data_IF_085529840157
#
_entry.id   IF_085529840157
#
_cell.length_a   1.000
_cell.length_b   1.000
_cell.length_c   1.000
_cell.angle_alpha   90.00
_cell.angle_beta   90.00
_cell.angle_gamma   90.00
#
_symmetry.space_group_name_H-M   'P 1'
#
loop_
_entity.id
_entity.type
_entity.pdbx_description
1 polymer ?
#
# COMPACT_ATOMS: atom_id res chain seq x y z
N UNK A 1 -8.14 -19.80 3.63
CA UNK A 1 -7.54 -20.67 2.54
C UNK A 1 -8.59 -19.96 1.46
N UNK A 2 -10.02 -20.22 1.21
CA UNK A 2 -10.49 -20.07 0.59
C UNK A 2 -10.19 -18.28 -0.68
N UNK A 3 -10.19 -17.62 0.50
CA UNK A 3 -10.06 -16.11 0.00
C UNK A 3 -8.19 -15.95 -0.09
N UNK A 4 -7.43 -16.63 -0.05
CA UNK A 4 -5.69 -16.98 -0.46
C UNK A 4 -6.08 -18.00 -1.76
N UNK A 5 -6.48 -18.59 -1.89
CA UNK A 5 -6.71 -19.38 -3.44
C UNK A 5 -7.68 -18.13 -4.70
N UNK A 6 -8.60 -17.16 -4.18
CA UNK A 6 -9.45 -16.24 -4.66
C UNK A 6 -8.14 -15.59 -4.77
N UNK A 7 -7.79 -14.50 -4.32
CA UNK A 7 -6.24 -13.92 -4.48
C UNK A 7 -5.32 -14.10 -5.14
N UNK A 8 -4.73 -15.73 -5.03
CA UNK A 8 -3.97 -15.73 -5.85
C UNK A 8 -3.79 -16.47 -7.27
N UNK A 9 -5.56 -16.85 -7.73
CA UNK A 9 -6.00 -17.33 -9.09
C UNK A 9 -6.30 -16.42 -9.77
N UNK A 10 -7.35 -15.65 -9.09
CA UNK A 10 -8.25 -14.43 -9.59
C UNK A 10 -7.51 -13.24 -9.61
N UNK A 11 -6.91 -12.86 -8.81
CA UNK A 11 -6.27 -11.19 -8.52
C UNK A 11 -5.18 -11.22 -8.91
N UNK A 12 -4.51 -10.91 -9.43
CA UNK A 12 -3.10 -10.53 -9.51
C UNK A 12 -2.70 -9.49 -8.86
N UNK A 13 -1.17 -10.13 -8.29
CA UNK A 13 -1.08 -8.87 -7.46
C UNK A 13 -0.50 -7.41 -8.33
N UNK A 14 -0.60 -6.75 -7.16
CA UNK A 14 -0.68 -4.84 -7.01
C UNK A 14 1.05 -4.36 -7.49
N UNK A 15 0.97 -3.40 -8.61
CA UNK A 15 1.96 -2.90 -9.07
C UNK A 15 3.11 -2.67 -8.28
N UNK A 16 2.97 -2.13 -6.71
CA UNK A 16 3.76 -1.59 -6.05
C UNK A 16 3.97 -3.03 -4.98
N UNK A 17 3.53 -4.10 -4.72
CA UNK A 17 3.51 -5.33 -4.33
C UNK A 17 4.50 -6.07 -5.08
N UNK A 18 4.49 -5.97 -6.24
CA UNK A 18 5.33 -6.93 -7.59
C UNK A 18 7.11 -5.93 -7.25
N UNK A 19 6.88 -4.76 -7.52
CA UNK A 19 7.68 -3.92 -7.09
C UNK A 19 8.82 -3.64 -5.92
N UNK A 20 7.79 -4.39 -4.52
CA UNK A 20 8.47 -4.32 -3.61
C UNK A 20 9.08 -5.78 -3.04
N UNK A 21 8.29 -6.84 -3.86
CA UNK A 21 8.96 -8.51 -3.97
C UNK A 21 10.26 -8.12 -4.82
N UNK A 22 10.29 -7.65 -6.09
CA UNK A 22 11.45 -7.22 -6.85
C UNK A 22 12.70 -6.47 -6.12
N UNK A 23 12.36 -5.59 -4.97
CA UNK A 23 13.58 -4.80 -4.14
C UNK A 23 13.99 -5.59 -3.49
N UNK A 24 13.06 -6.97 -2.77
CA UNK A 24 13.02 -7.75 -1.93
C UNK A 24 14.35 -9.21 -2.21
N UNK A 25 13.40 -9.58 -3.39
CA UNK A 25 14.58 -10.53 -4.11
C UNK A 25 16.10 -9.88 -4.01
N UNK A 26 16.45 -8.62 -5.07
CA UNK A 26 17.57 -8.34 -5.78
C UNK A 26 18.38 -7.58 -4.15
N UNK A 27 17.40 -7.43 -2.65
CA UNK A 27 18.39 -7.05 -1.85
C UNK A 27 18.65 -8.30 -1.34
N UNK A 28 17.87 -9.42 -1.24
CA UNK A 28 18.75 -10.99 -0.94
C UNK A 28 19.81 -11.23 -2.00
N UNK A 29 19.70 -10.95 -3.11
CA UNK A 29 20.95 -11.58 -3.91
C UNK A 29 21.96 -10.46 -3.85
N UNK A 30 22.06 -9.10 -2.94
CA UNK A 30 23.07 -8.77 -2.29
C UNK A 30 23.33 -7.19 -2.87
N UNK A 31 22.00 -6.70 -4.03
CA UNK A 31 21.76 -5.48 -4.26
C UNK A 31 21.51 -4.50 -2.90
N UNK A 32 21.97 -2.92 -3.38
CA UNK A 32 21.92 -1.97 -2.02
C UNK A 32 20.76 -1.15 -2.14
N UNK A 33 19.97 -1.59 -1.50
CA UNK A 33 18.76 -0.40 -1.45
C UNK A 33 19.29 0.78 -1.14
N UNK A 34 18.45 1.80 -2.22
CA UNK A 34 19.10 3.52 -2.37
C UNK A 34 20.66 3.61 -3.24
N UNK A 35 21.22 2.36 -3.61
CA UNK A 35 22.39 2.60 -4.47
C UNK A 35 22.10 1.62 -5.86
N UNK A 36 21.93 0.13 -5.66
CA UNK A 36 21.98 -0.11 -7.02
C UNK A 36 20.47 -0.55 -7.47
N UNK A 37 19.45 -0.91 -6.16
CA UNK A 37 17.89 -0.04 -6.37
C UNK A 37 17.55 0.70 -5.61
N UNK A 38 16.71 1.36 -6.17
CA UNK A 38 16.24 3.25 -5.96
C UNK A 38 14.80 2.56 -5.65
N UNK A 39 14.43 2.88 -4.20
CA UNK A 39 12.69 3.05 -3.91
C UNK A 39 12.23 4.49 -3.35
N UNK A 40 11.15 5.04 -3.97
CA UNK A 40 10.94 6.12 -3.43
C UNK A 40 10.55 6.32 -1.65
N UNK A 41 9.89 5.14 -1.66
CA UNK A 41 9.13 5.09 -0.29
C UNK A 41 10.80 4.34 1.05
N UNK A 42 10.36 5.16 2.03
CA UNK A 42 11.17 4.67 3.22
C UNK A 42 11.30 3.04 3.34
N UNK A 43 12.82 2.52 3.56
CA UNK A 43 13.29 1.04 3.36
C UNK A 43 12.25 0.16 4.11
N UNK A 44 11.52 0.67 5.27
CA UNK A 44 10.43 -0.65 5.83
C UNK A 44 9.30 -1.28 4.37
N UNK A 45 9.13 -0.36 3.60
CA UNK A 45 7.96 -0.46 2.74
C UNK A 45 8.85 -2.03 2.04
N UNK A 46 9.96 -1.89 2.08
CA UNK A 46 10.80 -3.06 1.19
C UNK A 46 11.36 -4.03 2.10
N UNK A 47 11.40 -3.87 3.39
CA UNK A 47 12.01 -4.50 4.61
C UNK A 47 10.97 -5.45 4.96
N UNK A 48 9.69 -5.03 5.38
CA UNK A 48 7.83 -6.07 5.60
C UNK A 48 7.85 -7.05 4.29
N UNK A 49 8.38 -7.03 3.52
CA UNK A 49 8.20 -8.22 2.22
C UNK A 49 9.41 -9.09 2.16
N UNK A 50 10.86 -8.77 2.72
CA UNK A 50 11.55 -9.72 2.82
C UNK A 50 11.45 -11.17 3.35
N UNK A 51 11.13 -11.07 4.43
CA UNK A 51 10.49 -12.58 5.80
C UNK A 51 9.65 -13.28 4.61
N UNK A 52 9.16 -12.74 3.44
CA UNK A 52 8.39 -13.59 3.11
C UNK A 52 9.09 -14.23 1.74
N UNK A 53 9.74 -13.14 1.12
CA UNK A 53 10.65 -13.69 -0.30
C UNK A 53 11.75 -14.57 0.55
N UNK A 54 12.16 -14.35 1.50
CA UNK A 54 13.33 -15.19 1.98
C UNK A 54 12.69 -16.31 2.23
N UNK A 55 11.41 -16.62 2.87
CA UNK A 55 10.51 -18.09 3.05
C UNK A 55 10.07 -18.30 2.07
N UNK A 56 10.09 -18.05 1.00
CA UNK A 56 9.83 -18.81 -0.36
C UNK A 56 11.04 -19.15 -1.08
N UNK A 57 11.99 -18.66 -1.21
CA UNK A 57 13.33 -19.15 -1.41
C UNK A 57 13.42 -20.31 -0.63
N UNK A 58 13.48 -20.33 0.29
CA UNK A 58 14.11 -21.47 0.77
C UNK A 58 13.44 -22.71 1.02
N UNK A 59 11.81 -22.23 0.46
CA UNK A 59 10.83 -23.76 0.26
C UNK A 59 10.77 -24.02 -1.02
N UNK A 60 11.40 -22.94 -2.03
CA UNK A 60 11.33 -23.42 -3.74
C UNK A 60 9.79 -22.57 -3.91
N UNK A 61 8.93 -21.48 -3.22
CA UNK A 61 7.88 -21.41 -3.31
C UNK A 61 8.00 -19.86 -4.06
N UNK A 62 6.83 -19.31 -4.18
CA UNK A 62 6.62 -18.27 -5.69
C UNK A 62 6.51 -17.50 -4.63
N UNK A 63 7.33 -16.18 -4.41
CA UNK A 63 7.25 -15.38 -3.41
C UNK A 63 5.99 -14.08 -3.42
N UNK A 64 5.36 -14.28 -4.63
CA UNK A 64 3.87 -13.93 -4.51
C UNK A 64 3.19 -14.33 -3.39
N UNK A 65 3.19 -15.88 -3.98
CA UNK A 65 1.89 -16.88 -2.86
C UNK A 65 2.80 -16.61 -1.90
N UNK A 66 3.67 -16.35 -1.11
CA UNK A 66 3.77 -16.66 0.30
C UNK A 66 3.63 -15.47 0.86
N UNK A 67 3.73 -14.21 0.05
CA UNK A 67 3.30 -12.74 0.62
C UNK A 67 2.09 -12.66 0.67
N UNK A 68 0.93 -13.04 -0.24
CA UNK A 68 -0.79 -13.40 0.38
C UNK A 68 -0.81 -14.49 1.49
N UNK A 69 -0.10 -15.38 1.52
CA UNK A 69 -0.36 -16.43 2.56
C UNK A 69 0.11 -15.79 4.07
N UNK A 70 1.37 -14.89 3.80
CA UNK A 70 1.54 -14.08 5.28
C UNK A 70 0.42 -12.96 5.42
N UNK A 71 -0.04 -12.01 4.41
CA UNK A 71 -1.08 -11.33 4.73
C UNK A 71 -2.19 -11.95 5.19
N UNK A 72 -2.55 -13.19 4.74
CA UNK A 72 -4.02 -13.81 4.74
C UNK A 72 -3.44 -14.15 6.36
N UNK A 73 -2.64 -14.99 6.99
CA UNK A 73 -2.14 -15.21 8.35
C UNK A 73 -2.05 -14.02 9.11
N UNK A 74 -1.55 -12.86 9.10
CA UNK A 74 -1.97 -11.31 9.48
C UNK A 74 -3.66 -10.81 9.90
N UNK A 75 -4.16 -11.00 8.79
CA UNK A 75 -5.45 -10.63 8.61
C UNK A 75 -6.48 -11.45 9.75
N UNK A 76 -6.02 -13.24 10.02
CA UNK A 76 -7.01 -13.92 10.44
C UNK A 76 -6.32 -13.24 11.80
N UNK A 77 -5.25 -13.22 12.29
CA UNK A 77 -4.21 -13.00 13.63
C UNK A 77 -5.20 -11.63 14.27
N UNK A 78 -4.99 -10.85 12.97
CA UNK A 78 -5.45 -9.56 13.55
C UNK A 78 -7.10 -9.73 13.68
N UNK A 79 -7.88 -9.87 12.85
CA UNK A 79 -9.60 -10.48 13.27
C UNK A 79 -9.46 -10.82 14.55
N UNK A 80 -8.65 -12.13 14.92
CA UNK A 80 -8.70 -12.76 16.22
C UNK A 80 -8.46 -11.60 17.44
N UNK A 81 -7.59 -11.09 17.76
CA UNK A 81 -6.99 -9.84 18.53
C UNK A 81 -8.20 -9.26 18.59
N UNK A 82 -8.52 -8.42 17.48
CA UNK A 82 -9.77 -7.78 17.89
C UNK A 82 -10.80 -7.95 18.34
N UNK A 83 -11.12 -9.19 18.05
CA UNK A 83 -12.63 -9.71 18.64
C UNK A 83 -12.23 -10.18 20.14
N UNK A 84 -10.90 -10.29 20.33
CA UNK A 84 -10.41 -10.67 22.08
C UNK A 84 -10.54 -9.51 22.58
N UNK A 85 -10.22 -8.14 21.93
CA UNK A 85 -10.31 -6.68 22.56
C UNK A 85 -12.36 -6.50 22.93
N UNK A 86 -12.80 -6.31 21.45
CA UNK A 86 -14.06 -6.19 21.50
C UNK A 86 -15.05 -6.92 22.53
N UNK A 87 -14.63 -8.38 23.04
CA UNK A 87 -15.62 -9.04 24.05
C UNK A 87 -15.55 -8.31 24.94
N UNK A 88 -14.14 -7.64 25.70
CA UNK A 88 -14.69 -6.69 26.90
C UNK A 88 -15.43 -5.56 26.72
N UNK A 89 -15.64 -5.05 25.64
CA UNK A 89 -16.57 -4.13 25.65
C UNK A 89 -17.83 -4.42 26.10
N UNK A 90 -18.74 -3.80 26.72
CA UNK A 90 -20.41 -4.09 27.14
C UNK A 90 -21.13 -4.38 25.62
N UNK A 91 -21.11 -3.20 25.12
CA UNK A 91 -22.20 -2.98 24.07
C UNK A 91 -20.88 -4.11 22.68
N UNK A 92 -20.62 -4.93 22.99
CA UNK A 92 -19.87 -5.79 21.94
C UNK A 92 -21.03 -6.70 21.15
N UNK A 93 -20.67 -6.82 19.45
CA UNK A 93 -21.85 -7.50 18.79
C UNK A 93 -21.52 -9.12 18.80
N UNK A 94 -22.91 -9.76 18.25
CA UNK A 94 -22.58 -11.08 18.22
C UNK A 94 -21.08 -11.25 17.38
N UNK A 95 -19.90 -12.16 18.31
CA UNK A 95 -18.81 -12.73 17.47
C UNK A 95 -18.73 -12.66 16.30
N UNK A 96 -19.75 -13.86 15.78
CA UNK A 96 -20.21 -14.23 14.44
C UNK A 96 -20.37 -12.69 13.53
N UNK A 97 -20.93 -11.40 13.46
CA UNK A 97 -21.15 -10.64 13.29
C UNK A 97 -19.73 -10.05 12.83
N UNK A 98 -19.27 -9.65 14.05
CA UNK A 98 -18.10 -8.66 14.25
C UNK A 98 -16.45 -9.64 12.94
N UNK A 99 -16.75 -10.94 13.32
CA UNK A 99 -15.95 -12.04 12.44
C UNK A 99 -16.12 -12.10 10.58
N UNK A 100 -17.43 -11.78 10.45
CA UNK A 100 -17.89 -11.75 9.24
C UNK A 100 -17.36 -10.14 8.65
N UNK A 101 -17.63 -8.95 9.75
CA UNK A 101 -17.46 -7.53 9.32
C UNK A 101 -15.91 -7.80 8.85
N UNK A 102 -15.22 -7.99 9.79
CA UNK A 102 -14.19 -7.81 9.88
C UNK A 102 -13.38 -8.41 8.57
N UNK A 103 -13.48 -9.91 8.48
CA UNK A 103 -13.14 -10.65 7.35
C UNK A 103 -13.17 -10.38 5.95
N UNK A 104 -14.49 -9.58 6.18
CA UNK A 104 -14.62 -8.86 4.89
C UNK A 104 -13.86 -7.93 4.55
N UNK A 105 -13.44 -6.69 5.64
CA UNK A 105 -12.51 -5.84 5.37
C UNK A 105 -11.49 -6.26 5.62
N UNK A 106 -10.72 -7.02 5.48
CA UNK A 106 -9.59 -7.68 5.82
C UNK A 106 -9.04 -8.54 4.88
N UNK A 107 -10.03 -9.69 4.01
CA UNK A 107 -9.96 -10.33 3.42
C UNK A 107 -10.28 -9.86 1.89
N UNK A 108 -11.75 -9.77 1.79
CA UNK A 108 -11.95 -9.20 0.47
C UNK A 108 -12.09 -8.09 0.26
N UNK A 109 -12.18 -6.91 0.94
CA UNK A 109 -12.47 -5.83 0.67
C UNK A 109 -11.16 -4.63 -0.29
N UNK A 110 -9.58 -5.63 0.06
CA UNK A 110 -8.51 -4.95 -0.40
C UNK A 110 -8.76 -5.38 -2.03
N UNK A 111 -9.31 -6.52 -2.77
CA UNK A 111 -9.12 -6.89 -3.60
C UNK A 111 -7.88 -6.55 -5.13
N UNK A 112 -7.47 -5.73 -5.47
CA UNK A 112 -6.11 -5.83 -6.04
C UNK A 112 -5.44 -5.26 -5.16
N UNK A 113 -5.61 -4.47 -4.32
CA UNK A 113 -4.88 -3.67 -3.28
C UNK A 113 -4.36 -4.82 -2.27
N UNK A 114 -4.58 -6.09 -2.39
CA UNK A 114 -4.35 -7.09 -1.37
C UNK A 114 -2.56 -6.96 -0.57
N UNK A 115 -1.96 -7.32 -0.07
CA UNK A 115 -0.71 -7.05 0.25
C UNK A 115 -0.21 -6.23 0.30
N UNK A 116 -0.52 -4.61 -0.07
CA UNK A 116 -0.33 -3.37 -0.28
C UNK A 116 0.07 -3.06 1.12
N UNK A 117 1.29 -2.30 1.51
CA UNK A 117 1.13 -1.34 2.80
C UNK A 117 0.35 -0.81 3.40
N UNK A 118 -0.62 -0.58 2.97
CA UNK A 118 -1.78 0.57 3.20
C UNK A 118 -2.59 -0.74 4.10
N UNK A 119 -2.86 -1.95 3.04
CA UNK A 119 -3.64 -3.42 3.64
C UNK A 119 -2.99 -3.30 4.98
N UNK A 120 -1.54 -3.48 4.96
CA UNK A 120 -0.83 -3.99 6.35
C UNK A 120 -1.57 -2.98 7.64
N UNK A 121 -1.54 -2.06 7.66
CA UNK A 121 -1.45 -0.50 8.27
C UNK A 121 -3.30 -0.89 9.41
N UNK A 122 -4.17 -1.26 7.90
CA UNK A 122 -5.69 -1.65 8.27
C UNK A 122 -5.33 -2.90 9.42
N UNK A 123 -4.68 -3.94 8.84
CA UNK A 123 -4.54 -4.96 9.57
C UNK A 123 -3.95 -5.00 11.22
N UNK A 124 -2.74 -3.84 10.90
CA UNK A 124 -2.45 -3.56 12.67
C UNK A 124 -3.26 -2.52 13.24
N UNK A 125 -3.93 -1.51 12.34
CA UNK A 125 -4.96 -0.63 13.18
C UNK A 125 -6.03 -0.78 13.46
N UNK A 126 -6.65 -2.24 13.41
CA UNK A 126 -8.17 -2.96 13.99
C UNK A 126 -7.60 -3.22 15.52
N UNK A 127 -6.92 -3.97 15.74
CA UNK A 127 -6.64 -4.56 16.90
C UNK A 127 -5.96 -3.61 17.87
N UNK A 128 -4.87 -2.77 17.37
CA UNK A 128 -4.72 -1.13 18.49
C UNK A 128 -5.29 -0.54 18.60
N UNK A 129 -6.73 0.00 17.77
CA UNK A 129 -7.55 0.74 17.75
C UNK A 129 -8.55 0.11 19.01
N UNK A 130 -8.95 -1.17 18.78
CA UNK A 130 -9.80 -1.99 19.91
C UNK A 130 -9.54 -1.72 21.34
N UNK A 131 -8.10 -1.85 21.21
CA UNK A 131 -7.25 -2.19 22.42
C UNK A 131 -7.27 -0.54 23.29
N UNK A 132 -7.17 0.27 22.51
CA UNK A 132 -7.89 1.97 22.56
C UNK A 132 -9.40 2.12 23.54
N UNK A 133 -10.10 1.53 22.79
CA UNK A 133 -11.45 1.56 23.33
C UNK A 133 -11.84 0.76 24.30
N UNK A 134 -11.18 -0.05 24.58
CA UNK A 134 -11.56 -0.90 25.92
C UNK A 134 -10.25 -0.17 27.16
N UNK A 135 -9.74 0.15 26.95
CA UNK A 135 -8.72 1.07 27.71
C UNK A 135 -9.81 2.55 27.81
N UNK A 136 -10.34 3.30 26.63
CA UNK A 136 -11.18 3.99 27.10
C UNK A 136 -12.66 3.70 28.31
N UNK A 137 -12.82 2.16 27.69
CA UNK A 137 -13.73 2.40 28.91
C UNK A 137 -13.91 1.48 29.98
N UNK A 138 -12.86 0.71 29.85
CA UNK A 138 -12.32 -0.38 31.76
C UNK A 138 -11.34 0.38 32.62
N UNK A 139 -10.54 1.78 31.43
CA UNK A 139 -9.53 1.78 32.03
C UNK A 139 -8.40 1.47 31.98
N UNK A 140 -7.85 -0.11 31.53
CA UNK A 140 -6.32 -0.85 31.65
C UNK A 140 -6.85 -1.98 30.74
N UNK A 141 -5.71 -2.18 29.96
CA UNK A 141 -5.43 -3.65 29.31
C UNK A 141 -4.38 -4.28 30.11
N UNK A 142 -3.73 -5.76 29.89
CA UNK A 142 -2.43 -6.20 30.46
C UNK A 142 -1.51 -5.84 29.72
N UNK A 143 -0.55 -5.37 30.20
CA UNK A 143 1.17 -4.83 30.23
C UNK A 143 1.08 -5.41 28.88
N UNK A 144 1.30 -7.17 28.46
CA UNK A 144 1.79 -7.38 27.40
C UNK A 144 0.64 -7.11 25.72
N UNK A 145 -0.60 -6.91 26.01
CA UNK A 145 -1.50 -5.97 25.39
C UNK A 145 -1.15 -4.76 24.74
N UNK A 146 -0.82 -4.03 26.07
CA UNK A 146 -0.71 -2.87 25.86
C UNK A 146 0.27 -2.69 24.76
N UNK A 147 1.78 -3.24 25.01
CA UNK A 147 3.14 -3.42 24.71
C UNK A 147 2.51 -3.38 22.87
N UNK A 148 2.31 -4.84 22.98
CA UNK A 148 1.78 -5.79 21.55
C UNK A 148 1.17 -4.24 20.69
N UNK A 149 0.02 -3.72 21.12
CA UNK A 149 -0.80 -2.61 20.47
C UNK A 149 -0.06 -1.96 20.36
N UNK A 150 1.26 -1.21 21.22
CA UNK A 150 2.04 -0.23 20.83
C UNK A 150 2.52 -0.43 19.82
N UNK A 151 3.12 -2.16 19.79
CA UNK A 151 4.06 -2.37 18.70
C UNK A 151 3.33 -2.16 17.25
N UNK A 152 2.09 -2.66 17.06
CA UNK A 152 1.24 -2.46 15.89
C UNK A 152 1.36 -0.97 16.17
N UNK A 153 1.24 -0.06 16.55
CA UNK A 153 0.98 1.25 16.07
C UNK A 153 2.52 2.17 15.84
N UNK A 154 3.25 1.53 16.53
CA UNK A 154 4.76 2.05 16.12
C UNK A 154 5.07 1.66 14.23
N UNK A 155 4.88 0.10 13.90
CA UNK A 155 5.01 -0.42 12.88
C UNK A 155 3.72 0.23 11.99
N UNK A 156 3.03 0.87 12.19
CA UNK A 156 2.24 1.34 11.06
C UNK A 156 2.82 3.23 10.65
N UNK A 157 3.71 3.71 11.83
CA UNK A 157 4.24 4.39 11.61
C UNK A 157 5.33 4.44 10.53
N UNK A 158 5.88 3.64 10.78
CA UNK A 158 7.64 2.94 10.22
C UNK A 158 7.46 2.72 8.17
N UNK A 159 5.74 2.10 8.50
CA UNK A 159 5.17 1.88 7.54
C UNK A 159 5.61 2.96 6.36
N UNK A 160 4.34 4.12 6.94
CA UNK A 160 4.25 5.22 6.07
C UNK A 160 4.21 6.59 7.54
N UNK A 161 5.16 7.73 7.87
CA UNK A 161 4.89 8.32 9.29
C UNK A 161 3.56 8.77 9.15
N UNK A 162 2.88 9.49 8.18
CA UNK A 162 1.51 10.10 8.12
C UNK A 162 0.15 9.31 8.96
N UNK A 163 0.10 7.69 9.01
CA UNK A 163 -0.31 7.10 9.90
C UNK A 163 -0.58 6.87 11.31
N UNK A 164 0.64 7.83 11.65
CA UNK A 164 0.71 8.66 12.83
C UNK A 164 -1.01 9.45 13.17
N UNK A 165 -1.57 9.84 12.31
CA UNK A 165 -2.89 10.34 12.43
C UNK A 165 -4.04 9.15 12.90
N UNK A 166 -3.76 8.12 12.32
CA UNK A 166 -4.54 7.35 12.38
C UNK A 166 -4.54 6.55 14.05
N UNK A 167 -3.55 6.44 14.71
CA UNK A 167 -3.34 5.88 15.86
C UNK A 167 -3.47 7.36 16.90
N UNK A 168 -2.83 8.32 16.97
CA UNK A 168 -2.98 9.74 17.31
C UNK A 168 -4.67 9.81 18.06
N UNK A 169 -5.16 10.23 16.78
CA UNK A 169 -6.78 10.21 17.30
C UNK A 169 -7.05 9.61 18.14
N UNK A 170 -7.49 8.28 17.90
CA UNK A 170 -8.24 7.35 18.69
C UNK A 170 -7.31 7.15 20.29
N UNK A 171 -5.96 7.54 20.46
CA UNK A 171 -5.30 7.98 21.67
C UNK A 171 -5.67 8.76 22.35
N UNK A 172 -5.63 10.26 21.55
CA UNK A 172 -6.11 11.48 22.39
C UNK A 172 -7.61 11.59 23.08
N UNK A 173 -8.48 10.96 22.33
CA UNK A 173 -10.10 10.32 22.88
C UNK A 173 -9.78 9.82 23.80
N UNK A 174 -9.12 8.70 23.98
CA UNK A 174 -9.17 7.46 24.87
C UNK A 174 -8.71 8.36 26.30
N UNK A 175 -7.25 9.24 26.39
CA UNK A 175 -6.58 9.85 27.00
C UNK A 175 -8.06 11.07 27.29
N UNK A 176 -8.54 11.64 27.13
CA UNK A 176 -9.38 12.76 27.14
C UNK A 176 -10.42 11.97 28.28
N UNK A 177 -10.94 10.68 27.44
CA UNK A 177 -12.01 10.02 27.82
C UNK A 177 -11.80 9.50 29.42
N UNK A 178 -10.67 9.16 29.39
CA UNK A 178 -9.46 8.58 30.97
C UNK A 178 -9.26 9.64 31.89
N UNK A 179 -9.40 10.97 31.15
CA UNK A 179 -8.40 12.16 31.96
C UNK A 179 -7.13 11.71 32.40
N UNK A 180 -6.38 10.80 31.86
CA UNK A 180 -5.19 10.40 32.24
C UNK A 180 -4.40 9.58 31.10
N UNK A 181 -3.36 9.91 30.80
CA UNK A 181 -2.46 9.66 29.94
C UNK A 181 -1.54 8.60 30.14
N UNK A 182 -1.57 7.85 31.48
CA UNK A 182 -0.46 6.92 31.82
C UNK A 182 -1.28 5.48 31.58
N UNK A 183 -2.65 5.22 31.36
CA UNK A 183 -3.00 3.80 30.35
C UNK A 183 -2.34 3.54 29.31
N UNK A 184 -2.16 4.83 29.02
CA UNK A 184 -1.43 4.21 27.71
C UNK A 184 0.21 4.54 27.80
N UNK A 185 1.12 4.71 28.52
CA UNK A 185 2.23 4.68 28.47
C UNK A 185 2.96 3.35 28.53
N UNK A 186 2.68 2.16 28.53
CA UNK A 186 3.24 0.93 27.72
C UNK A 186 3.05 1.39 26.26
N UNK A 187 2.22 1.17 26.03
CA UNK A 187 1.84 0.94 23.99
C UNK A 187 3.03 2.46 23.44
N UNK A 188 2.70 3.59 24.29
CA UNK A 188 3.04 4.36 23.93
C UNK A 188 5.04 4.52 23.62
N UNK A 189 5.16 4.07 24.98
CA UNK A 189 6.50 3.44 25.40
C UNK A 189 7.34 2.50 23.64
N UNK A 190 6.36 1.25 23.74
CA UNK A 190 6.86 0.16 22.56
C UNK A 190 6.31 1.01 21.31
N UNK A 191 5.90 1.62 20.94
CA UNK A 191 5.28 2.70 19.72
C UNK A 191 6.71 3.62 19.29
N UNK A 192 7.31 4.04 20.44
CA UNK A 192 8.54 4.90 20.06
C UNK A 192 9.82 4.42 20.27
N UNK A 193 10.29 2.69 20.81
CA UNK A 193 11.18 2.14 21.02
C UNK A 193 11.27 1.70 19.72
N UNK A 194 9.70 1.05 18.89
CA UNK A 194 10.21 0.46 17.43
C UNK A 194 10.71 1.70 16.26
N UNK A 195 10.03 2.52 16.90
CA UNK A 195 10.69 3.94 15.64
C UNK A 195 11.69 4.46 15.77
N UNK A 196 12.39 4.23 17.03
CA UNK A 196 13.75 4.61 17.45
C UNK A 196 15.00 3.67 16.39
N UNK A 197 14.31 2.24 17.05
CA UNK A 197 15.04 1.04 16.27
C UNK A 197 14.96 0.70 14.76
N UNK A 198 13.93 1.74 14.20
CA UNK A 198 13.85 1.51 12.82
C UNK A 198 14.75 3.08 12.26
N UNK A 199 14.76 4.07 12.67
CA UNK A 199 15.53 5.29 12.75
C UNK A 199 16.97 4.49 12.83
N UNK A 200 17.49 3.65 13.82
CA UNK A 200 18.80 3.27 13.98
C UNK A 200 19.01 2.06 12.98
N UNK A 201 18.51 1.45 12.43
CA UNK A 201 18.49 0.35 11.30
C UNK A 201 18.50 1.12 10.28
N UNK A 202 17.55 2.31 9.95
CA UNK A 202 18.33 3.08 8.63
C UNK A 202 19.44 3.39 8.57
N UNK A 203 20.04 4.04 9.27
CA UNK A 203 21.29 4.88 9.59
C UNK A 203 22.48 3.77 9.62
N UNK A 204 22.54 2.29 9.72
CA UNK A 204 22.90 1.23 9.95
C UNK A 204 22.94 0.28 8.35
N UNK A 205 21.72 0.18 8.05
CA UNK A 205 21.79 -0.76 6.68
C UNK A 205 20.82 0.13 5.37
N UNK A 206 20.40 1.39 5.28
CA UNK A 206 20.45 2.38 4.66
C UNK A 206 20.29 3.66 4.51
N UNK A 207 21.90 3.98 5.00
CA UNK A 207 22.12 5.42 5.09
C UNK A 207 21.89 6.22 3.67
N UNK A 208 21.81 5.61 2.85
CA UNK A 208 22.06 6.29 1.43
C UNK A 208 20.33 6.96 0.91
N UNK A 209 19.30 6.17 2.06
CA UNK A 209 18.12 6.84 1.72
C UNK A 209 17.96 8.29 2.32
N UNK A 210 19.00 8.65 3.37
CA UNK A 210 18.88 10.03 3.68
C UNK A 210 19.05 10.88 2.76
N UNK A 211 19.97 10.59 1.64
CA UNK A 211 20.48 11.60 0.13
C UNK A 211 19.19 11.62 -0.79
N UNK A 212 18.02 10.54 -0.68
CA UNK A 212 17.11 11.10 -1.42
C UNK A 212 16.01 11.95 -0.90
N UNK A 213 16.07 11.73 0.17
CA UNK A 213 15.14 12.32 0.87
C UNK A 213 14.73 14.15 0.25
N UNK A 214 16.14 15.06 0.19
CA UNK A 214 15.56 16.24 -0.40
C UNK A 214 15.15 15.86 -2.16
N UNK A 215 15.61 14.74 -2.74
CA UNK A 215 14.99 14.68 -4.19
C UNK A 215 13.95 14.09 -4.15
N UNK A 216 13.29 13.27 -3.51
CA UNK A 216 12.06 13.20 -3.38
C UNK A 216 11.18 14.14 -2.58
N UNK A 217 11.59 14.99 -1.59
CA UNK A 217 10.57 16.24 -1.64
C UNK A 217 10.48 17.22 -2.54
N UNK A 218 11.79 17.51 -3.60
CA UNK A 218 11.35 18.31 -4.71
C UNK A 218 11.10 18.01 -5.77
N UNK A 219 10.83 16.60 -5.75
CA UNK A 219 10.28 16.44 -7.12
C UNK A 219 9.07 15.12 -7.49
N UNK A 220 8.98 14.39 -6.37
CA UNK A 220 8.09 13.55 -6.08
C UNK A 220 6.71 14.49 -5.17
N UNK A 221 7.09 15.14 -3.78
CA UNK A 221 5.96 15.61 -3.03
C UNK A 221 5.01 16.46 -3.64
N UNK A 222 5.91 17.22 -4.90
CA UNK A 222 4.81 18.47 -5.41
C UNK A 222 3.99 17.67 -6.40
N UNK A 223 4.14 16.85 -6.46
CA UNK A 223 2.78 15.78 -7.70
C UNK A 223 1.94 15.44 -6.70
N UNK A 224 1.18 16.17 -6.29
CA UNK A 224 -0.15 16.32 -5.59
C UNK A 224 -1.31 16.72 -6.78
N UNK A 225 -2.67 15.71 -5.74
CA UNK A 225 -3.47 16.07 -5.80
C UNK A 225 -4.46 17.02 -5.02
N UNK A 226 -5.59 18.30 -6.03
CA UNK A 226 -6.29 18.93 -4.57
C UNK A 226 -6.93 18.24 -3.91
N UNK A 227 -7.16 18.74 -2.42
CA UNK A 227 -7.30 17.96 -1.15
C UNK A 227 -9.06 17.75 -1.63
N UNK A 228 -9.53 18.69 -2.23
CA UNK A 228 -11.07 18.00 -2.20
C UNK A 228 -11.38 16.78 -3.07
N UNK A 229 -10.12 16.86 -4.09
CA UNK A 229 -10.50 15.38 -5.11
C UNK A 229 -10.38 14.15 -4.15
N UNK A 230 -9.23 14.37 -3.00
CA UNK A 230 -8.69 13.03 -2.85
C UNK A 230 -10.48 12.80 -1.10
N UNK A 231 -11.04 14.17 -0.92
CA UNK A 231 -11.87 13.92 -0.35
C UNK A 231 -13.49 13.50 -0.49
N UNK A 232 -13.07 13.67 -1.99
CA UNK A 232 -14.50 12.98 -3.18
C UNK A 232 -14.24 11.57 -3.39
N UNK A 233 -12.99 11.40 -3.13
CA UNK A 233 -13.01 9.86 -3.91
C UNK A 233 -13.84 8.87 -3.25
N UNK A 234 -13.28 7.63 -3.40
CA UNK A 234 -13.39 6.65 -2.85
C UNK A 234 -13.79 6.28 -1.22
N UNK A 235 -12.97 6.86 -1.32
CA UNK A 235 -13.00 7.50 0.52
C UNK A 235 -14.58 7.98 1.22
N UNK A 236 -15.11 8.94 0.19
CA UNK A 236 -16.72 9.68 0.44
C UNK A 236 -17.75 8.63 0.69
N UNK A 237 -17.85 7.28 -0.02
CA UNK A 237 -19.01 6.25 0.02
C UNK A 237 -18.85 5.94 1.79
N UNK A 238 -17.46 5.29 1.93
CA UNK A 238 -17.57 4.78 3.54
C UNK A 238 -17.89 6.01 4.69
N UNK A 239 -17.66 7.21 4.61
CA UNK A 239 -17.51 8.07 5.25
C UNK A 239 -18.96 8.62 5.28
N UNK A 240 -19.82 8.53 4.82
CA UNK A 240 -21.19 8.62 4.44
C UNK A 240 -21.84 7.50 4.50
N UNK A 241 -21.39 6.79 4.90
CA UNK A 241 -22.43 5.23 5.06
C UNK A 241 -22.04 4.86 7.21
N UNK A 242 -21.13 5.69 7.03
CA UNK A 242 -20.83 5.93 8.52
C UNK A 242 -21.47 7.03 9.11
N UNK A 243 -21.61 8.05 8.53
CA UNK A 243 -22.32 9.04 8.82
C UNK A 243 -23.84 9.36 9.42
N UNK A 244 -24.05 8.10 8.23
CA UNK A 244 -25.73 7.77 8.00
C UNK A 244 -25.86 6.98 9.29
N UNK A 245 -25.41 6.11 9.76
CA UNK A 245 -25.14 5.30 10.86
C UNK A 245 -25.27 5.45 12.08
N UNK A 246 -24.83 6.87 12.02
CA UNK A 246 -24.66 7.76 13.49
C UNK A 246 -25.54 8.08 13.66
N UNK A 247 -26.66 9.06 12.48
CA UNK A 247 -27.65 9.65 12.29
C UNK A 247 -28.80 8.71 12.65
N UNK A 248 -28.72 7.14 12.15
CA UNK A 248 -29.82 6.55 12.62
C UNK A 248 -29.59 5.56 13.50
N UNK A 249 -28.75 5.79 14.62
CA UNK A 249 -28.63 5.10 16.12
C UNK A 249 -29.36 5.33 16.71
N UNK A 250 -30.03 4.28 17.32
CA UNK A 250 -31.33 4.58 18.80
C UNK A 250 -29.96 4.53 20.17
N UNK A 251 -29.21 3.97 20.39
CA UNK A 251 -28.59 3.88 21.41
C UNK A 251 -27.30 4.99 21.50
N UNK A 252 -26.19 5.19 22.42
CA UNK A 252 -24.96 5.57 22.75
C UNK A 252 -24.17 4.94 21.51
N UNK A 253 -23.07 5.48 20.85
CA UNK A 253 -21.99 5.21 19.86
C UNK A 253 -20.95 4.08 20.97
N UNK A 254 -20.88 2.81 20.61
CA UNK A 254 -19.71 2.03 21.40
C UNK A 254 -18.37 2.68 21.02
N UNK A 255 -17.62 2.34 22.24
CA UNK A 255 -16.26 2.99 22.16
C UNK A 255 -14.87 2.44 21.16
N UNK A 256 -15.42 1.05 20.85
CA UNK A 256 -14.83 0.25 19.33
C UNK A 256 -15.70 1.20 18.10
N UNK A 257 -16.56 1.58 17.66
CA UNK A 257 -16.78 2.38 16.64
C UNK A 257 -16.12 3.98 16.66
N UNK A 258 -16.43 4.51 17.77
CA UNK A 258 -15.49 5.62 17.78
C UNK A 258 -14.39 5.42 17.95
N UNK A 259 -13.25 4.66 18.21
CA UNK A 259 -12.44 4.13 17.96
C UNK A 259 -11.70 4.24 16.40
N UNK A 260 -12.45 2.86 15.70
CA UNK A 260 -12.31 3.14 14.46
C UNK A 260 -12.66 4.39 13.64
N UNK A 261 -13.65 5.12 14.00
CA UNK A 261 -14.49 6.24 13.22
C UNK A 261 -13.18 7.80 13.42
N UNK A 262 -12.53 7.73 14.60
CA UNK A 262 -11.04 8.66 14.65
C UNK A 262 -10.17 8.16 13.52
N UNK A 263 -10.34 6.43 13.63
CA UNK A 263 -8.75 6.12 12.57
C UNK A 263 -8.89 5.87 11.40
N UNK A 264 -10.10 5.97 10.90
CA UNK A 264 -10.58 6.16 9.85
C UNK A 264 -10.32 7.77 9.17
N UNK A 265 -10.79 8.36 10.11
CA UNK A 265 -10.82 9.92 9.87
C UNK A 265 -9.20 10.95 10.07
N UNK A 266 -8.45 9.61 10.76
CA UNK A 266 -6.69 10.21 11.39
C UNK A 266 -6.28 9.63 9.43
N UNK A 267 -6.52 8.10 8.61
CA UNK A 267 -5.96 7.91 7.99
C UNK A 267 -6.73 9.03 6.64
N UNK A 268 -7.54 9.00 6.93
CA UNK A 268 -8.69 10.13 5.70
C UNK A 268 -7.40 11.57 5.54
N UNK A 269 -6.78 11.70 6.96
CA UNK A 269 -5.99 12.99 6.83
C UNK A 269 -4.45 12.57 6.26
N UNK A 270 -4.33 11.67 6.98
CA UNK A 270 -2.49 10.90 5.75
C UNK A 270 -3.24 11.36 4.62
N UNK A 271 -4.37 10.61 3.95
CA UNK A 271 -4.28 10.91 2.36
C UNK A 271 -4.28 12.35 1.95
N UNK A 272 -5.10 12.98 2.61
CA UNK A 272 -5.12 14.23 2.44
C UNK A 272 -3.65 15.10 2.52
N UNK A 273 -2.71 14.54 3.45
CA UNK A 273 -0.93 15.14 3.62
C UNK A 273 -0.46 14.32 2.22
N UNK A 274 -0.89 13.53 2.24
CA UNK A 274 -0.03 13.15 1.00
C UNK A 274 -0.36 13.25 -0.01
N UNK A 275 -1.75 13.67 -0.53
CA UNK A 275 -2.25 14.64 -1.41
C UNK A 275 -1.60 13.60 -2.97
N UNK A 276 -1.36 12.19 -2.98
CA UNK A 276 -1.57 11.40 -3.68
C UNK A 276 -2.29 10.70 -5.05
N UNK A 277 -3.51 10.57 -4.11
CA UNK A 277 -4.75 10.07 -4.89
C UNK A 277 -4.90 9.07 -4.98
N UNK A 278 -4.21 7.83 -4.83
CA UNK A 278 -4.50 6.59 -5.46
C UNK A 278 -5.00 5.43 -4.72
N UNK A 279 -5.17 4.64 -5.18
CA UNK A 279 -6.28 4.00 -4.54
C UNK A 279 -5.88 3.19 -3.18
N UNK A 280 -5.06 3.05 -3.42
CA UNK A 280 -4.44 2.23 -1.97
C UNK A 280 -4.92 3.12 -0.90
N UNK A 281 -4.10 4.39 -0.63
CA UNK A 281 -4.29 5.51 0.06
C UNK A 281 -5.67 5.48 0.96
N UNK A 282 -6.84 5.32 0.30
CA UNK A 282 -8.23 4.89 0.79
C UNK A 282 -8.48 3.77 1.34
N UNK A 283 -8.07 2.93 1.16
CA UNK A 283 -8.42 1.45 1.71
C UNK A 283 -8.34 1.26 3.53
N UNK A 284 -7.60 2.02 4.33
CA UNK A 284 -7.47 1.61 5.93
C UNK A 284 -8.38 2.65 6.07
N UNK A 285 -8.79 3.60 5.59
CA UNK A 285 -9.79 4.67 5.64
C UNK A 285 -11.54 4.13 5.39
N UNK A 286 -11.45 3.63 4.34
CA UNK A 286 -12.80 2.89 3.57
C UNK A 286 -13.12 1.36 4.82
N UNK A 287 -11.93 1.02 5.12
CA UNK A 287 -11.82 -0.69 5.74
C UNK A 287 -12.53 -0.37 7.51
N UNK A 288 -11.54 0.78 7.98
CA UNK A 288 -12.80 1.18 9.55
C UNK A 288 -13.98 2.22 8.98
N UNK A 289 -13.51 2.61 8.34
CA UNK A 289 -15.15 3.35 8.30
C UNK A 289 -16.32 2.02 7.92
N UNK A 290 -16.02 1.62 6.63
CA UNK A 290 -17.09 0.23 6.96
C UNK A 290 -17.34 -0.26 8.30
N UNK A 291 -16.30 -0.73 8.80
CA UNK A 291 -16.23 -1.80 10.27
C UNK A 291 -16.78 -1.00 10.96
N UNK A 292 -16.40 0.70 11.05
CA UNK A 292 -17.46 0.89 12.43
C UNK A 292 -19.07 1.34 11.95
N UNK A 293 -19.27 1.30 10.80
CA UNK A 293 -20.59 1.34 10.34
C UNK A 293 -21.56 0.50 10.48
N UNK A 294 -20.86 -0.85 10.31
CA UNK A 294 -21.69 -1.86 9.80
C UNK A 294 -21.58 -2.33 11.68
N UNK A 295 -20.73 -1.67 12.22
CA UNK A 295 -21.10 -2.36 13.54
C UNK A 295 -22.16 -1.58 15.01
N UNK A 296 -22.51 -0.09 14.33
CA UNK A 296 -23.36 0.66 13.99
C UNK A 296 -24.59 0.06 13.90
N UNK A 297 -24.88 -0.45 12.16
CA UNK A 297 -26.13 -1.22 11.55
C UNK A 297 -26.17 -2.86 12.67
N UNK A 298 -25.74 -3.05 13.24
CA UNK A 298 -25.81 -4.48 14.25
C UNK A 298 -26.47 -3.84 15.21
N UNK A 299 -26.48 -2.63 15.75
CA UNK A 299 -27.02 -2.65 16.90
C UNK A 299 -28.58 -1.47 16.83
N UNK A 300 -28.64 -1.15 15.32
CA UNK A 300 -30.23 -0.91 15.15
C UNK A 300 -31.14 -1.56 15.14
N UNK A 301 -32.56 -0.73 15.68
CA UNK A 301 -33.50 -1.40 15.92
C UNK A 301 -34.26 -1.30 14.71
N UNK A 302 -35.59 -1.84 14.79
CA UNK A 302 -37.26 -1.24 13.31
C UNK A 302 -36.61 -1.43 12.21
N UNK A 303 -37.22 -0.42 11.69
CA UNK A 303 -37.04 -0.14 10.65
C UNK A 303 -35.91 0.99 10.23
N UNK A 304 -35.28 1.39 10.85
CA UNK A 304 -33.84 1.44 10.50
C UNK A 304 -32.92 0.94 10.80
N UNK A 305 -33.25 -0.11 11.00
CA UNK A 305 -31.98 -1.49 10.68
C UNK A 305 -32.24 -2.06 9.05
N UNK A 306 -33.71 -2.06 8.67
CA UNK A 306 -33.57 -2.21 7.40
C UNK A 306 -32.49 -1.19 6.37
N UNK A 307 -33.04 0.16 6.38
CA UNK A 307 -32.38 1.28 5.95
C UNK A 307 -30.96 1.02 6.06
N UNK A 308 -30.47 1.07 6.68
CA UNK A 308 -28.91 0.61 7.35
C UNK A 308 -28.44 -0.25 6.66
N UNK A 309 -29.19 -1.30 6.25
CA UNK A 309 -28.59 -2.43 6.60
C UNK A 309 -28.76 -2.64 4.46
N UNK A 310 -29.44 -1.77 4.08
CA UNK A 310 -29.57 -2.01 2.56
C UNK A 310 -28.18 -0.53 2.33
N UNK A 311 -28.15 0.44 2.84
CA UNK A 311 -27.12 1.55 2.37
C UNK A 311 -25.69 1.14 2.69
N UNK A 312 -25.77 0.10 3.92
CA UNK A 312 -24.60 -0.80 3.93
C UNK A 312 -24.32 -1.39 2.64
N UNK A 313 -24.68 -2.41 2.53
CA UNK A 313 -24.64 -3.07 1.11
C UNK A 313 -24.63 -2.63 0.14
N UNK A 314 -25.22 -1.14 -0.73
CA UNK A 314 -25.03 -0.35 -1.63
C UNK A 314 -23.60 0.00 -1.26
N UNK A 315 -23.44 0.60 -0.24
CA UNK A 315 -22.01 1.36 -0.05
C UNK A 315 -20.60 -0.03 -0.36
N UNK A 316 -20.79 -1.40 0.12
CA UNK A 316 -19.97 -2.66 0.03
C UNK A 316 -20.05 -2.94 -1.36
N UNK A 317 -21.31 -3.05 -1.96
CA UNK A 317 -20.65 -3.05 -3.42
C UNK A 317 -20.49 -1.69 -4.10
N UNK A 318 -20.76 -0.84 -3.97
CA UNK A 318 -20.26 0.53 -4.65
C UNK A 318 -18.39 0.42 -4.41
N UNK A 319 -18.11 -0.08 -3.36
CA UNK A 319 -16.52 -0.32 -3.25
C UNK A 319 -15.98 -1.32 -3.60
N UNK A 320 -16.51 -2.27 -3.77
CA UNK A 320 -16.43 -3.44 -4.38
C UNK A 320 -16.29 -3.28 -6.05
N UNK A 321 -17.42 -2.53 -6.99
CA UNK A 321 -17.26 -1.80 -8.03
C UNK A 321 -16.21 -1.53 -8.39
N UNK A 322 -15.56 -0.15 -7.37
CA UNK A 322 -14.57 0.04 -7.76
C UNK A 322 -13.10 -0.30 -7.65
N UNK A 323 -13.01 -0.73 -6.59
CA UNK A 323 -11.80 -1.90 -6.70
C UNK A 323 -11.62 -2.82 -7.48
N UNK A 324 -12.37 -3.28 -8.16
CA UNK A 324 -12.60 -4.35 -9.16
C UNK A 324 -12.17 -3.66 -10.42
N UNK A 325 -12.15 -2.52 -11.07
CA UNK A 325 -12.06 -1.53 -11.95
C UNK A 325 -10.60 -1.52 -11.64
N UNK A 326 -9.51 -1.64 -10.86
CA UNK A 326 -8.53 -1.38 -10.86
C UNK A 326 -7.93 -2.79 -10.94
N UNK A 327 -8.08 -4.01 -11.29
CA UNK A 327 -7.47 -5.37 -11.55
C UNK A 327 -6.63 -4.97 -13.21
N UNK A 328 -5.18 -5.40 -12.82
CA UNK A 328 -4.33 -5.20 -13.93
C UNK A 328 -5.06 -5.86 -15.23
N UNK A 329 -4.76 -5.28 -16.13
CA UNK A 329 -5.03 -6.22 -17.62
C UNK A 329 -4.11 -7.06 -17.42
N UNK A 330 -4.59 -8.43 -18.00
CA UNK A 330 -3.13 -9.61 -19.08
C UNK A 330 -3.25 -9.51 -19.88
N UNK A 331 -3.40 -8.30 -21.11
CA UNK A 331 -3.17 -8.53 -22.18
C UNK A 331 -1.74 -8.82 -22.58
N UNK A 332 -1.33 -6.93 -22.15
CA UNK A 332 0.35 -6.65 -21.80
C UNK A 332 0.90 -8.43 -21.19
N UNK A 333 1.13 -8.78 -20.78
CA UNK A 333 1.50 -10.00 -19.86
C UNK A 333 1.69 -11.29 -21.32
N UNK A 334 0.63 -11.47 -21.72
CA UNK A 334 -0.08 -12.44 -22.85
C UNK A 334 1.26 -12.01 -24.36
N UNK A 335 1.28 -10.64 -24.80
CA UNK A 335 2.04 -10.12 -25.62
C UNK A 335 3.24 -10.16 -25.49
N UNK A 336 3.68 -10.13 -24.14
CA UNK A 336 4.99 -10.04 -24.16
C UNK A 336 5.69 -11.30 -24.29
N UNK A 337 5.24 -12.55 -23.78
CA UNK A 337 5.00 -14.28 -23.74
C UNK A 337 5.25 -14.63 -25.76
N UNK A 338 4.08 -13.52 -26.02
CA UNK A 338 4.06 -14.29 -27.68
C UNK A 338 5.55 -13.99 -28.56
N UNK A 339 5.57 -12.85 -27.88
CA UNK A 339 6.99 -11.95 -28.94
C UNK A 339 8.53 -12.05 -28.51
N UNK A 340 8.75 -12.43 -26.91
CA UNK A 340 9.74 -12.40 -26.53
C UNK A 340 10.27 -13.98 -26.15
N UNK A 341 11.82 -14.17 -25.66
CA UNK A 341 12.56 -15.14 -25.51
C UNK A 341 12.04 -15.87 -24.09
N UNK A 342 11.77 -17.16 -23.69
CA UNK A 342 11.52 -17.54 -22.08
C UNK A 342 12.50 -16.99 -21.02
N UNK A 343 11.36 -16.54 -19.82
CA UNK A 343 12.07 -15.53 -19.02
C UNK A 343 12.68 -14.43 -19.25
N UNK A 344 12.48 -13.26 -19.85
CA UNK A 344 12.75 -12.47 -20.47
C UNK A 344 13.54 -11.38 -19.50
N UNK A 345 14.43 -10.75 -19.65
CA UNK A 345 15.26 -9.64 -19.26
C UNK A 345 14.06 -8.68 -19.18
N UNK A 346 13.39 -7.74 -18.90
CA UNK A 346 12.38 -6.94 -18.94
C UNK A 346 12.94 -5.21 -18.27
N UNK A 347 13.17 -4.19 -19.15
CA UNK A 347 12.90 -2.68 -18.20
C UNK A 347 11.45 -1.87 -19.19
N UNK A 348 11.07 -0.81 -18.64
CA UNK A 348 10.21 0.32 -18.89
C UNK A 348 10.90 1.65 -18.98
N UNK A 349 11.14 1.55 -20.51
CA UNK A 349 10.63 3.56 -20.46
C UNK A 349 9.14 4.01 -20.38
N UNK A 350 9.66 4.39 -19.11
CA UNK A 350 7.91 4.53 -18.68
C UNK A 350 8.63 5.80 -17.15
N UNK A 351 7.88 6.63 -17.00
CA UNK A 351 7.44 7.31 -15.85
C UNK A 351 6.36 6.63 -14.60
N UNK A 352 5.79 5.94 -15.17
CA UNK A 352 4.57 4.80 -14.57
C UNK A 352 5.26 3.71 -14.01
N UNK A 353 5.23 3.21 -12.74
CA UNK A 353 5.19 1.93 -11.98
C UNK A 353 4.45 0.64 -12.71
N UNK A 354 3.17 1.60 -12.99
CA UNK A 354 2.48 -0.11 -13.51
C UNK A 354 2.87 -0.43 -15.02
N UNK A 355 3.76 0.02 -16.05
CA UNK A 355 4.14 -0.03 -17.09
C UNK A 355 4.77 -1.38 -17.11
N UNK A 356 6.20 -1.62 -15.60
CA UNK A 356 6.93 -2.76 -16.08
C UNK A 356 6.18 -3.40 -14.54
N UNK A 357 5.29 -3.57 -13.94
CA UNK A 357 4.76 -4.48 -12.24
C UNK A 357 3.49 -4.63 -12.70
N UNK A 358 2.41 -5.46 -12.65
CA UNK A 358 3.24 -6.45 -12.06
C UNK A 358 3.65 -7.33 -13.49
N UNK A 359 3.42 -6.92 -14.79
CA UNK A 359 3.60 -7.49 -15.90
C UNK A 359 4.73 -8.13 -16.60
N UNK A 360 5.95 -7.83 -15.88
CA UNK A 360 7.32 -7.97 -16.49
C UNK A 360 7.18 -9.97 -15.28
N UNK A 361 6.62 -10.09 -14.29
CA UNK A 361 6.47 -11.34 -13.51
C UNK A 361 5.35 -11.99 -14.09
N UNK A 362 4.39 -11.34 -14.46
CA UNK A 362 2.78 -12.23 -15.34
C UNK A 362 3.34 -12.80 -16.28
N UNK A 363 4.33 -11.88 -17.41
CA UNK A 363 5.30 -12.64 -18.19
C UNK A 363 6.03 -13.65 -18.04
N UNK A 364 6.25 -13.83 -16.78
CA UNK A 364 7.67 -14.83 -16.46
C UNK A 364 9.12 -14.55 -16.77
N UNK A 365 8.84 -12.84 -16.97
CA UNK A 365 10.13 -12.20 -16.95
C UNK A 365 10.93 -11.60 -15.86
N UNK A 366 11.85 -11.46 -15.42
CA UNK A 366 12.84 -10.84 -14.74
C UNK A 366 12.90 -9.32 -15.11
N UNK A 367 12.36 -8.25 -14.03
CA UNK A 367 13.09 -7.01 -14.35
C UNK A 367 14.19 -6.66 -13.98
N UNK A 368 15.10 -6.06 -14.67
CA UNK A 368 16.15 -5.24 -14.45
C UNK A 368 16.78 -4.39 -14.35
N UNK A 369 15.81 -3.16 -14.59
CA UNK A 369 15.51 -1.95 -14.35
C UNK A 369 16.43 -1.57 -12.31
N UNK A 370 17.40 -0.92 -12.46
CA UNK A 370 17.45 -0.23 -11.14
C UNK A 370 16.63 0.80 -10.23
N UNK A 371 15.52 0.98 -11.40
CA UNK A 371 14.36 1.67 -10.67
C UNK A 371 12.72 0.84 -11.36
N UNK A 372 11.77 1.50 -10.30
CA UNK A 372 10.62 0.84 -10.58
C UNK A 372 9.69 2.03 -12.23
N UNK A 373 10.23 2.89 -12.54
CA UNK A 373 10.05 4.11 -13.62
C UNK A 373 10.72 5.11 -13.47
N UNK A 374 10.66 5.87 -14.48
CA UNK A 374 11.12 7.10 -14.27
C UNK A 374 10.08 8.35 -13.97
N UNK A 375 10.42 8.17 -12.56
CA UNK A 375 9.44 8.68 -11.57
C UNK A 375 9.60 10.05 -11.30
N UNK A 376 11.26 10.45 -10.75
CA UNK A 376 12.03 11.75 -10.62
C UNK A 376 12.53 12.25 -12.25
N UNK A 377 12.31 12.05 -13.47
CA UNK A 377 12.60 12.80 -14.42
C UNK A 377 10.76 13.00 -14.58
N UNK A 378 10.01 12.45 -14.54
CA UNK A 378 8.23 13.38 -14.82
C UNK A 378 8.17 14.03 -13.41
N UNK A 379 8.65 13.99 -11.95
CA UNK A 379 8.99 14.85 -11.33
C UNK A 379 9.08 16.16 -11.73
N UNK A 380 10.23 15.91 -12.02
CA UNK A 380 11.70 16.94 -12.80
C UNK A 380 10.67 18.47 -13.13
N UNK A 381 10.30 17.33 -13.98
CA UNK A 381 9.53 17.92 -15.66
C UNK A 381 8.16 18.77 -14.82
N UNK A 382 7.43 18.43 -14.19
CA UNK A 382 5.88 18.68 -13.36
C UNK A 382 6.18 19.78 -12.83
N UNK A 383 7.46 20.25 -12.06
CA UNK A 383 7.79 21.53 -11.46
C UNK A 383 8.85 22.48 -12.03
N UNK A 384 8.48 21.67 -13.55
CA UNK A 384 9.43 23.08 -14.51
C UNK A 384 11.21 22.87 -14.05
N UNK A 385 11.35 22.03 -13.63
CA UNK A 385 12.92 21.84 -13.22
C UNK A 385 13.79 22.97 -12.87
N UNK A 386 12.68 24.12 -11.38
CA UNK A 386 13.30 25.04 -11.06
C UNK A 386 14.04 24.71 -9.80
N UNK A 387 14.34 23.93 -9.00
CA UNK A 387 15.71 23.66 -8.94
C UNK A 387 17.29 22.76 -9.32
N UNK A 388 17.92 23.13 -8.44
CA UNK A 388 18.93 22.16 -9.14
C UNK A 388 19.16 20.59 -8.67
N UNK A 389 18.61 20.17 -7.52
CA UNK A 389 17.91 19.39 -6.98
C UNK A 389 17.23 18.34 -8.12
N UNK A 390 15.94 19.22 -8.72
CA UNK A 390 15.00 18.62 -9.57
C UNK A 390 15.74 18.39 -11.28
N UNK A 391 16.87 19.08 -11.54
CA UNK A 391 17.64 19.13 -12.46
C UNK A 391 18.28 17.92 -13.11
N UNK A 392 19.24 18.07 -11.55
CA UNK A 392 20.02 16.60 -10.89
C UNK A 392 19.34 14.94 -10.88
N UNK A 393 18.05 15.38 -10.40
CA UNK A 393 17.51 13.83 -10.93
C UNK A 393 16.82 13.77 -12.10
N UNK A 394 16.40 14.57 -12.59
CA UNK A 394 16.45 14.42 -14.14
C UNK A 394 17.29 13.72 -14.90
N UNK A 395 18.18 14.41 -14.74
CA UNK A 395 19.39 13.92 -15.25
C UNK A 395 19.68 12.27 -14.99
N UNK A 396 19.60 12.22 -13.47
CA UNK A 396 20.49 11.12 -13.08
C UNK A 396 19.01 9.98 -13.63
N UNK A 397 17.99 10.28 -13.29
CA UNK A 397 17.03 8.91 -14.04
C UNK A 397 17.18 8.84 -15.39
N UNK A 398 17.15 9.91 -15.79
CA UNK A 398 17.39 9.55 -17.31
C UNK A 398 18.79 8.45 -17.89
N UNK A 399 19.71 9.06 -17.17
CA UNK A 399 21.08 8.56 -17.27
C UNK A 399 20.84 7.25 -16.74
N UNK A 400 19.90 6.52 -15.72
CA UNK A 400 20.36 4.97 -15.18
C UNK A 400 19.39 4.37 -15.60
N UNK A 401 18.46 4.28 -17.02
CA UNK A 401 17.87 3.93 -17.97
C UNK A 401 19.10 3.33 -18.93
N UNK A 402 19.73 4.74 -19.32
CA UNK A 402 20.95 4.21 -20.69
C UNK A 402 21.80 3.27 -19.92
N UNK A 403 22.10 3.33 -18.72
CA UNK A 403 23.13 2.79 -18.16
C UNK A 403 22.43 1.14 -17.49
N UNK A 404 21.19 1.20 -17.64
CA UNK A 404 20.93 -0.45 -17.18
C UNK A 404 20.53 -1.01 -18.42
N UNK A 405 20.05 -0.50 -19.32
CA UNK A 405 19.87 -1.09 -20.95
C UNK A 405 21.34 -1.93 -20.95
N UNK A 406 22.07 -0.61 -21.48
CA UNK A 406 23.32 -1.39 -21.44
C UNK A 406 24.27 -2.45 -20.70
N UNK A 407 24.18 -2.22 -18.98
CA UNK A 407 24.86 -3.34 -18.20
C UNK A 407 23.74 -4.65 -18.46
N UNK A 408 22.76 -4.69 -18.36
CA UNK A 408 21.72 -6.10 -18.82
C UNK A 408 21.53 -6.71 -19.97
N UNK A 409 21.17 -5.48 -20.96
CA UNK A 409 20.94 -5.80 -22.19
C UNK A 409 19.12 -6.64 -22.58
N UNK A 410 18.33 -5.69 -21.83
CA UNK A 410 17.15 -6.68 -21.78
C UNK A 410 16.87 -6.99 -23.15
N UNK A 411 15.95 -7.86 -22.97
CA UNK A 411 15.21 -8.29 -24.03
C UNK A 411 14.12 -7.53 -24.48
N UNK A 412 13.49 -7.25 -23.99
CA UNK A 412 12.07 -6.36 -23.63
C UNK A 412 12.09 -5.13 -22.97
N UNK A 413 11.93 -4.05 -23.90
CA UNK A 413 11.75 -2.94 -23.38
C UNK A 413 10.27 -1.96 -23.47
N UNK A 414 9.66 -1.93 -22.50
CA UNK A 414 8.23 -1.78 -22.37
C UNK A 414 8.36 -0.07 -21.96
N UNK A 415 7.44 0.48 -23.34
CA UNK A 415 7.42 1.98 -23.69
C UNK A 415 5.77 2.65 -23.49
N UNK A 416 5.77 3.29 -22.58
CA UNK A 416 4.33 3.73 -22.42
C UNK A 416 4.24 5.22 -23.22
N UNK A 417 2.90 5.01 -24.37
CA UNK A 417 2.83 6.08 -25.84
C UNK A 417 2.99 7.25 -25.23
N UNK A 418 1.95 7.66 -24.25
CA UNK A 418 1.76 9.09 -23.49
C UNK A 418 2.91 9.55 -23.14
N UNK A 419 3.94 8.88 -22.97
CA UNK A 419 5.60 9.61 -22.50
C UNK A 419 6.48 9.40 -23.72
N UNK A 420 6.23 8.56 -24.57
CA UNK A 420 7.76 8.48 -25.56
C UNK A 420 8.44 9.37 -26.10
N UNK A 421 6.95 10.39 -26.28
CA UNK A 421 7.82 11.37 -27.63
C UNK A 421 8.62 12.02 -26.74
N UNK A 422 8.78 12.74 -25.50
CA UNK A 422 9.72 12.88 -24.67
C UNK A 422 11.02 12.52 -23.94
N UNK A 423 10.37 11.27 -23.97
CA UNK A 423 11.70 10.36 -23.62
C UNK A 423 12.52 10.19 -24.37
N UNK A 424 12.13 9.76 -25.95
CA UNK A 424 12.73 9.58 -27.22
C UNK A 424 13.08 10.33 -27.68
N UNK A 425 13.17 11.69 -27.41
CA UNK A 425 14.20 13.32 -27.73
C UNK A 425 15.06 13.36 -26.79
N UNK A 426 15.43 12.48 -25.66
CA UNK A 426 16.54 12.71 -24.76
C UNK A 426 17.75 11.73 -25.18
N UNK A 427 18.94 12.34 -25.62
CA UNK A 427 20.18 11.37 -26.56
C UNK A 427 20.38 10.36 -26.36
N UNK A 428 20.55 10.46 -25.00
CA UNK A 428 20.93 8.79 -24.49
C UNK A 428 19.97 8.01 -24.69
N UNK A 429 18.72 8.37 -24.57
CA UNK A 429 17.60 6.89 -24.60
C UNK A 429 17.49 6.52 -25.87
N UNK A 430 17.52 7.60 -26.94
CA UNK A 430 17.30 7.65 -28.18
C UNK A 430 18.15 6.77 -28.91
N UNK A 431 20.06 6.98 -28.26
CA UNK A 431 20.70 6.27 -28.36
C UNK A 431 20.49 4.40 -28.45
N UNK A 432 19.99 4.34 -27.13
CA UNK A 432 20.06 3.04 -26.35
C UNK A 432 18.99 2.02 -27.07
N UNK A 433 17.96 3.07 -27.18
CA UNK A 433 16.78 2.70 -27.95
C UNK A 433 16.89 2.00 -29.80
N UNK A 434 17.84 2.71 -30.56
CA UNK A 434 18.66 1.64 -31.75
C UNK A 434 18.68 0.22 -31.86
N UNK A 435 18.92 -0.07 -30.51
CA UNK A 435 19.32 -1.59 -31.20
C UNK A 435 17.90 -2.49 -30.29
N UNK A 436 17.31 -1.70 -30.34
CA UNK A 436 15.39 -2.42 -30.13
C UNK A 436 14.57 -1.73 -31.37
N UNK A 437 13.53 -2.48 -31.70
CA UNK A 437 12.78 -2.14 -33.02
C UNK A 437 10.87 -2.85 -32.07
N UNK A 438 10.52 -1.67 -32.62
CA UNK A 438 8.97 -2.37 -32.14
C UNK A 438 8.49 -3.31 -32.97
N UNK A 439 7.86 -4.20 -31.92
CA UNK A 439 7.28 -5.52 -31.78
C UNK A 439 5.71 -5.80 -32.17
N UNK A 440 5.00 -4.89 -30.72
CA UNK A 440 3.54 -5.18 -30.47
C UNK A 440 3.17 -4.22 -29.22
N UNK A 441 1.68 -4.38 -29.40
CA UNK A 441 1.40 -3.31 -28.78
C UNK A 441 0.06 -3.33 -27.70
N UNK A 442 0.01 -3.48 -26.38
CA UNK A 442 -0.90 -3.67 -25.42
C UNK A 442 -1.19 -2.45 -24.85
N UNK A 443 -2.47 -2.01 -25.45
CA UNK A 443 -3.61 -0.51 -24.45
C UNK A 443 -2.76 0.33 -24.95
N UNK A 444 -2.34 1.23 -23.81
CA UNK A 444 -1.21 2.11 -23.65
C UNK A 444 0.47 1.84 -23.56
N UNK A 445 0.93 0.67 -24.19
CA UNK A 445 2.18 0.19 -23.51
C UNK A 445 2.68 -0.57 -25.14
N UNK A 446 4.02 0.14 -25.60
CA UNK A 446 4.38 -0.53 -26.77
C UNK A 446 5.52 -1.50 -26.40
N UNK A 447 5.43 -3.00 -26.87
CA UNK A 447 6.60 -3.41 -26.51
C UNK A 447 7.69 -3.55 -28.03
N UNK A 448 9.17 -3.27 -27.43
CA UNK A 448 10.21 -3.27 -28.07
C UNK A 448 11.27 -4.21 -27.91
N UNK A 449 11.44 -5.38 -28.65
CA UNK A 449 12.62 -5.99 -28.72
C UNK A 449 13.79 -5.74 -29.01
N UNK A 450 14.23 -6.42 -28.36
CA UNK A 450 16.29 -6.35 -28.73
C UNK A 450 16.97 -6.98 -30.39
N UNK A 451 17.02 -6.26 -31.03
CA UNK A 451 17.92 -6.75 -32.69
C UNK A 451 18.36 -8.10 -32.37
N UNK A 452 18.48 -9.03 -32.81
CA UNK A 452 19.36 -9.88 -32.91
C UNK A 452 20.67 -9.14 -33.74
N UNK A 453 21.87 -9.76 -32.95
CA UNK A 453 22.85 -9.15 -33.77
C UNK A 453 23.61 -9.45 -34.83
N UNK A 454 23.07 -8.61 -35.89
CA UNK A 454 23.73 -8.86 -37.02
C UNK A 454 25.01 -9.58 -37.07
N UNK A 455 25.52 -10.81 -37.09
CA UNK A 455 26.67 -11.42 -37.73
C UNK A 455 27.31 -11.07 -38.74
#
# INVERSE_FOLDING_TARGET
>A
MLAMAIQSLWIPIDADVSWLITCSERLLAGDRLYVDIVELNPPASVWMYVPFVWAAKLIGAKPEAMVVAGFVAGACASVAATIRFAARLKDSPPSLWLTAVLSFVTLLLPMALFAQREHAALLLALPATAALAVIAERGRIGRLESIASGLAAGMMVIIKPYFLFAVLAPALWTAWRRRSLVPLVPGAAAAAAIVALYGLAILAFASDYVQWVPVIADTYVPMRAAAWKVMVGPSLYPALCLGFAILLRQKRISPLAIAWALAAGGFLLAAIVQGKNYPNHWLPQAGLALAAALLLVAQAKGGSRRIAVFAGLAVVAACEVYYWTIIPDRALASEIRRVAPPAPKVIALSPQLTTGHPVSRNAGGRWVGSRAGLFMASGAKYVGMNSETARRAYREDIRSFAIDVERHSPDVVLVLKPSKSWLMSEPSIARTMRDYRFEASAGDTEIWVRRAATH
#
